data_IF_441889635149
#
_entry.id   IF_441889635149
#
_cell.length_a   1.000
_cell.length_b   1.000
_cell.length_c   1.000
_cell.angle_alpha   90.00
_cell.angle_beta   90.00
_cell.angle_gamma   90.00
#
_symmetry.space_group_name_H-M   'P 1'
#
loop_
_entity.id
_entity.type
_entity.pdbx_description
1 polymer ?
#
# COMPACT_ATOMS: atom_id res chain seq x y z
N UNK A 1 -17.17 -45.13 -51.51
CA UNK A 1 -16.73 -45.54 -50.29
C UNK A 1 -16.57 -44.15 -49.63
N UNK A 2 -16.82 -43.83 -48.83
CA UNK A 2 -16.38 -42.41 -48.23
C UNK A 2 -15.12 -42.26 -47.25
N UNK A 3 -14.28 -41.07 -47.39
CA UNK A 3 -13.01 -40.47 -46.31
C UNK A 3 -13.70 -39.46 -45.68
N UNK A 4 -13.18 -39.10 -44.64
CA UNK A 4 -14.10 -38.02 -43.79
C UNK A 4 -13.37 -37.26 -43.72
N UNK A 5 -13.81 -35.74 -43.54
CA UNK A 5 -13.23 -34.49 -43.44
C UNK A 5 -12.88 -34.21 -41.97
N UNK A 6 -11.88 -33.29 -41.55
CA UNK A 6 -11.30 -32.64 -40.20
C UNK A 6 -11.18 -31.26 -40.75
N UNK A 7 -12.09 -30.53 -41.10
CA UNK A 7 -11.65 -28.82 -41.09
C UNK A 7 -11.14 -28.37 -39.44
N UNK A 8 -10.41 -28.12 -38.92
CA UNK A 8 -9.69 -27.60 -37.69
C UNK A 8 -9.94 -26.26 -37.81
N UNK A 9 -11.37 -25.82 -37.75
CA UNK A 9 -11.69 -24.35 -37.07
C UNK A 9 -11.02 -23.85 -35.87
N UNK A 10 -9.66 -22.81 -36.11
CA UNK A 10 -9.42 -22.30 -35.07
C UNK A 10 -9.72 -20.96 -34.62
N UNK A 11 -10.97 -20.81 -34.25
CA UNK A 11 -11.57 -19.76 -33.30
C UNK A 11 -10.40 -18.98 -32.40
N UNK A 12 -9.64 -17.90 -32.97
CA UNK A 12 -8.92 -17.53 -31.81
C UNK A 12 -9.81 -16.62 -31.05
N UNK A 13 -10.15 -16.77 -30.05
CA UNK A 13 -10.57 -15.13 -29.33
C UNK A 13 -9.91 -14.66 -29.10
N UNK A 14 -9.77 -13.08 -29.62
CA UNK A 14 -9.47 -11.87 -29.15
C UNK A 14 -9.92 -11.53 -28.20
N UNK A 15 -9.25 -11.59 -27.18
CA UNK A 15 -9.32 -10.61 -25.54
C UNK A 15 -9.54 -9.55 -25.38
N UNK A 16 -10.01 -8.57 -25.84
CA UNK A 16 -10.04 -7.20 -26.30
C UNK A 16 -9.89 -6.67 -24.69
N UNK A 17 -8.52 -6.45 -24.06
CA UNK A 17 -8.49 -5.70 -23.14
C UNK A 17 -9.05 -4.19 -23.00
N UNK A 18 -10.59 -3.77 -22.69
CA UNK A 18 -10.74 -2.80 -21.92
C UNK A 18 -9.65 -1.79 -21.43
N UNK A 19 -9.11 -0.94 -22.24
CA UNK A 19 -8.34 0.02 -21.61
C UNK A 19 -9.35 1.17 -21.16
N UNK A 20 -9.41 1.09 -20.11
CA UNK A 20 -10.58 2.03 -18.88
C UNK A 20 -10.20 3.78 -19.89
N UNK A 21 -10.97 4.55 -19.95
CA UNK A 21 -10.64 5.53 -20.94
C UNK A 21 -10.55 6.13 -20.06
N UNK A 22 -9.00 7.10 -20.36
CA UNK A 22 -8.90 8.57 -19.20
C UNK A 22 -9.77 9.58 -19.60
N UNK A 23 -10.10 9.65 -18.09
CA UNK A 23 -10.52 10.62 -18.25
C UNK A 23 -10.16 12.07 -18.58
N UNK A 24 -10.52 13.01 -19.30
CA UNK A 24 -9.81 14.37 -19.69
C UNK A 24 -10.13 15.19 -18.54
N UNK A 25 -9.00 15.73 -18.04
CA UNK A 25 -8.32 16.90 -17.14
C UNK A 25 -9.90 17.88 -17.36
N UNK A 26 -10.64 17.83 -16.58
CA UNK A 26 -11.27 18.85 -16.03
C UNK A 26 -10.72 20.01 -15.20
N UNK A 27 -10.74 21.04 -15.37
CA UNK A 27 -10.29 22.69 -15.70
C UNK A 27 -10.32 22.80 -13.95
N UNK A 28 -9.01 23.10 -13.29
CA UNK A 28 -9.23 23.02 -11.64
C UNK A 28 -9.63 23.58 -11.04
N UNK A 29 -10.40 23.02 -10.45
CA UNK A 29 -10.80 23.78 -9.25
C UNK A 29 -10.34 24.68 -8.34
N UNK A 30 -10.37 25.61 -7.63
CA UNK A 30 -9.92 26.49 -6.30
C UNK A 30 -8.53 25.66 -5.56
N UNK A 31 -9.02 24.43 -5.53
CA UNK A 31 -8.00 23.65 -5.22
C UNK A 31 -6.20 23.59 -5.60
N UNK A 32 -5.63 23.62 -4.76
CA UNK A 32 -4.09 23.09 -5.11
C UNK A 32 -3.95 22.48 -5.75
N UNK A 33 -2.74 22.15 -6.76
CA UNK A 33 -2.09 20.93 -7.45
C UNK A 33 -2.09 19.71 -6.34
N UNK A 34 -2.12 18.58 -5.97
CA UNK A 34 -1.99 17.59 -5.37
C UNK A 34 -1.18 17.29 -5.27
N UNK A 35 -0.17 17.02 -6.39
CA UNK A 35 1.67 17.33 -6.54
C UNK A 35 1.98 18.18 -5.97
N UNK A 36 2.08 18.94 -6.03
CA UNK A 36 2.36 20.65 -5.36
C UNK A 36 2.20 20.60 -4.08
N UNK A 37 1.40 20.10 -3.61
CA UNK A 37 1.39 19.88 -1.84
C UNK A 37 1.67 18.79 -1.47
N UNK A 38 1.78 17.71 -2.39
CA UNK A 38 2.30 16.47 -2.02
C UNK A 38 3.84 17.05 -1.45
N UNK A 39 4.70 17.18 -2.51
CA UNK A 39 6.17 18.06 -2.79
C UNK A 39 6.28 19.01 -1.40
N UNK A 40 5.28 19.98 -1.59
CA UNK A 40 5.81 21.00 -0.30
C UNK A 40 5.46 19.87 1.21
N UNK A 41 4.62 18.86 1.22
CA UNK A 41 4.51 18.06 2.57
C UNK A 41 5.45 17.26 2.64
N UNK A 42 6.48 16.72 1.74
CA UNK A 42 7.29 15.96 1.76
C UNK A 42 9.00 16.93 1.82
N UNK A 43 8.92 18.31 1.73
CA UNK A 43 10.12 18.55 1.90
C UNK A 43 11.14 18.85 0.26
N UNK A 44 10.07 18.35 -0.40
CA UNK A 44 11.29 18.16 -1.94
C UNK A 44 10.56 19.68 -3.02
N UNK A 45 11.71 19.85 -3.88
CA UNK A 45 11.51 21.15 -5.00
C UNK A 45 10.10 20.68 -5.53
N UNK A 46 9.97 21.89 -6.00
CA UNK A 46 8.70 22.30 -6.68
C UNK A 46 9.63 22.62 -8.05
N UNK A 47 8.60 21.72 -9.10
CA UNK A 47 8.35 21.98 -10.81
C UNK A 47 8.75 23.73 -10.99
N UNK A 48 9.45 24.18 -12.01
CA UNK A 48 9.42 25.46 -12.71
C UNK A 48 7.77 26.02 -13.11
N UNK A 49 7.15 24.89 -13.51
CA UNK A 49 5.69 24.80 -14.02
C UNK A 49 4.79 25.49 -12.54
N UNK A 50 5.69 25.34 -11.23
CA UNK A 50 4.62 25.49 -10.40
C UNK A 50 4.13 27.14 -10.46
N UNK A 51 3.03 27.19 -9.98
CA UNK A 51 2.35 28.91 -9.71
C UNK A 51 3.32 29.95 -8.79
N UNK A 52 3.56 30.75 -8.75
CA UNK A 52 4.28 31.42 -8.09
C UNK A 52 3.85 31.90 -6.71
N UNK A 53 2.45 31.67 -6.30
CA UNK A 53 1.67 31.52 -5.15
C UNK A 53 2.11 30.25 -4.60
N UNK A 54 2.39 29.65 -5.33
CA UNK A 54 2.77 27.79 -4.65
C UNK A 54 4.40 28.46 -4.34
N UNK A 55 4.95 28.71 -5.09
CA UNK A 55 7.15 28.68 -4.82
C UNK A 55 6.99 30.01 -4.01
N UNK A 56 6.34 31.33 -3.83
CA UNK A 56 6.03 31.86 -2.07
C UNK A 56 5.95 31.06 -1.01
N UNK A 57 5.20 30.05 -0.89
CA UNK A 57 5.02 29.04 -0.03
C UNK A 57 6.46 28.72 0.85
N UNK A 58 7.09 28.35 0.03
CA UNK A 58 8.67 28.00 0.28
C UNK A 58 9.32 28.83 0.82
N UNK A 59 8.99 30.05 0.97
CA UNK A 59 9.59 31.54 1.53
C UNK A 59 9.26 31.47 3.08
N UNK A 60 7.98 30.89 3.17
CA UNK A 60 7.80 30.87 4.69
C UNK A 60 8.12 30.21 5.62
N UNK A 61 9.05 31.09 6.81
CA UNK A 61 9.86 30.42 7.80
C UNK A 61 9.41 29.22 8.26
N UNK A 62 8.65 28.64 8.84
CA UNK A 62 7.74 27.59 9.21
C UNK A 62 8.18 26.14 7.54
N UNK A 63 7.60 26.44 6.43
CA UNK A 63 7.70 25.90 5.75
C UNK A 63 9.50 25.92 5.26
N UNK A 64 10.30 26.45 5.18
CA UNK A 64 11.80 26.53 5.09
C UNK A 64 11.72 25.29 6.01
N UNK A 65 11.83 26.11 7.48
CA UNK A 65 12.37 24.42 8.61
C UNK A 65 11.81 23.31 8.43
N UNK A 66 10.60 23.41 7.93
CA UNK A 66 9.85 22.27 7.89
C UNK A 66 11.09 21.31 6.41
N UNK A 67 11.19 21.92 5.35
CA UNK A 67 12.33 20.96 4.30
C UNK A 67 13.25 20.93 5.33
N UNK A 68 13.98 21.69 5.78
CA UNK A 68 15.27 20.83 6.31
C UNK A 68 15.16 19.85 7.06
N UNK A 69 14.12 19.96 7.91
CA UNK A 69 14.01 18.70 8.98
C UNK A 69 13.37 17.64 8.35
N UNK A 70 12.64 17.87 7.64
CA UNK A 70 12.05 16.62 7.10
C UNK A 70 13.15 16.13 6.05
N UNK A 71 14.06 16.96 5.45
CA UNK A 71 15.39 16.19 4.85
C UNK A 71 15.87 15.31 5.36
N UNK A 72 16.54 15.54 6.62
CA UNK A 72 17.73 15.10 7.78
C UNK A 72 16.70 13.71 8.21
N UNK A 73 15.42 13.52 8.03
CA UNK A 73 14.25 12.82 9.03
C UNK A 73 14.54 11.75 7.67
N UNK A 74 14.60 12.11 6.23
CA UNK A 74 14.20 11.03 5.28
C UNK A 74 15.68 10.45 5.16
N UNK A 75 16.50 11.21 4.69
CA UNK A 75 17.94 10.82 4.54
C UNK A 75 18.39 9.87 5.75
N UNK A 76 17.85 9.67 6.99
CA UNK A 76 17.70 8.80 7.92
C UNK A 76 17.53 7.50 7.50
N UNK A 77 16.10 7.94 7.32
CA UNK A 77 15.34 6.55 6.78
C UNK A 77 15.71 6.14 5.81
N UNK A 78 16.26 6.47 4.56
CA UNK A 78 16.94 5.81 3.41
C UNK A 78 18.11 5.64 3.28
N UNK A 79 19.02 5.51 4.94
CA UNK A 79 20.14 5.25 4.76
C UNK A 79 20.28 4.02 5.60
N UNK A 80 18.91 4.01 7.10
CA UNK A 80 18.64 3.14 7.85
C UNK A 80 17.55 1.91 7.00
N UNK A 81 16.76 2.31 6.22
CA UNK A 81 15.90 1.07 5.89
C UNK A 81 15.73 0.71 3.96
N UNK A 82 15.38 1.99 3.30
CA UNK A 82 15.15 2.11 2.21
C UNK A 82 15.56 1.50 1.32
N UNK A 83 17.27 1.72 1.42
CA UNK A 83 18.29 1.49 0.58
C UNK A 83 18.09 -0.64 0.89
N UNK A 84 17.94 -0.81 1.91
CA UNK A 84 18.45 -2.27 2.46
C UNK A 84 17.37 -2.80 1.50
N UNK A 85 16.05 -2.26 1.89
CA UNK A 85 14.51 -2.90 1.48
C UNK A 85 15.03 -3.48 0.21
N UNK A 86 15.27 -2.16 -0.83
CA UNK A 86 15.50 -1.99 -2.27
C UNK A 86 16.45 -2.92 -2.81
N UNK A 87 17.90 -3.39 -1.81
CA UNK A 87 18.55 -4.47 -1.72
C UNK A 87 17.83 -6.08 -1.66
N UNK A 88 17.68 -6.04 -1.02
CA UNK A 88 17.40 -7.00 -0.63
C UNK A 88 15.74 -7.46 -1.58
N UNK A 89 14.81 -6.98 -1.98
CA UNK A 89 14.10 -7.38 -3.22
C UNK A 89 14.56 -7.44 -4.37
N UNK A 90 15.29 -6.88 -4.84
CA UNK A 90 16.44 -6.77 -5.84
C UNK A 90 16.95 -8.33 -5.81
N UNK A 91 16.99 -8.71 -4.69
CA UNK A 91 18.25 -9.87 -4.95
C UNK A 91 17.04 -11.09 -4.79
N UNK A 92 16.20 -10.93 -3.45
CA UNK A 92 15.44 -12.23 -3.22
C UNK A 92 13.90 -12.34 -3.71
N UNK A 93 13.66 -11.33 -4.38
CA UNK A 93 12.29 -11.40 -5.19
C UNK A 93 12.08 -10.43 -6.28
N UNK A 94 13.18 -10.85 -7.13
CA UNK A 94 12.98 -9.92 -8.44
C UNK A 94 11.97 -10.44 -9.63
N UNK A 95 11.49 -11.72 -9.37
CA UNK A 95 10.55 -12.45 -10.10
C UNK A 95 9.04 -11.75 -9.72
N UNK A 96 8.52 -11.02 -8.49
CA UNK A 96 7.82 -10.08 -8.42
C UNK A 96 8.11 -8.35 -9.01
N UNK A 97 8.83 -7.96 -9.50
CA UNK A 97 8.94 -6.78 -10.20
C UNK A 97 8.71 -7.08 -11.71
N UNK A 98 7.13 -7.22 -12.16
CA UNK A 98 6.77 -7.50 -13.15
C UNK A 98 5.59 -6.71 -13.75
N UNK A 99 5.50 -6.25 -14.97
CA UNK A 99 4.14 -5.87 -15.24
C UNK A 99 3.39 -6.52 -15.58
N UNK A 100 1.89 -5.98 -15.61
CA UNK A 100 0.64 -6.48 -15.38
C UNK A 100 0.35 -7.53 -14.20
N UNK A 101 1.40 -6.51 -12.84
CA UNK A 101 1.09 -6.91 -11.42
C UNK A 101 0.08 -6.37 -10.70
N UNK A 102 -0.59 -6.83 -9.77
CA UNK A 102 -0.99 -6.21 -8.94
C UNK A 102 -1.20 -6.38 -7.33
N UNK A 103 -0.88 -5.30 -6.61
CA UNK A 103 -0.91 -5.46 -5.29
C UNK A 103 -2.25 -5.44 -4.14
N UNK A 104 -1.92 -6.75 -3.27
CA UNK A 104 -3.53 -6.81 -2.47
C UNK A 104 -2.31 -6.38 -0.90
N UNK A 105 -3.46 -5.57 -0.45
CA UNK A 105 -2.52 -5.15 0.97
C UNK A 105 -3.25 -5.24 1.86
N UNK A 106 -4.31 -5.83 2.66
CA UNK A 106 -5.41 -6.15 3.84
C UNK A 106 -5.24 -5.07 4.75
N UNK A 107 -4.32 -4.97 5.54
CA UNK A 107 -4.22 -3.70 6.57
C UNK A 107 -2.97 -3.02 6.63
N UNK A 108 -2.65 -2.21 5.41
CA UNK A 108 -2.24 -1.08 4.88
C UNK A 108 -1.89 -0.42 5.42
N UNK A 109 -3.20 0.65 6.33
CA UNK A 109 -3.33 1.65 6.53
C UNK A 109 -2.60 3.08 5.66
N UNK A 110 -1.95 3.68 6.04
CA UNK A 110 -1.17 4.53 5.42
C UNK A 110 -0.19 3.94 4.77
N UNK A 111 0.35 3.26 4.42
CA UNK A 111 1.74 2.17 4.20
C UNK A 111 1.43 2.36 3.18
N UNK A 112 1.50 3.40 2.41
CA UNK A 112 2.32 3.33 1.09
C UNK A 112 3.72 2.70 0.72
N UNK A 113 4.56 3.54 1.48
CA UNK A 113 5.95 3.35 1.05
C UNK A 113 6.28 1.66 1.50
N UNK A 114 6.21 1.10 2.48
CA UNK A 114 6.65 -0.78 1.83
C UNK A 114 6.18 -0.98 0.68
N UNK A 115 4.69 -0.76 0.44
CA UNK A 115 4.00 -1.30 -0.49
C UNK A 115 4.89 -1.30 -1.66
N UNK A 116 5.36 0.51 -2.26
CA UNK A 116 5.50 0.27 -3.07
C UNK A 116 7.46 0.17 -3.16
N UNK A 117 7.89 0.37 -2.16
CA UNK A 117 9.34 -0.15 -1.87
C UNK A 117 9.75 -1.40 -2.53
N UNK A 118 8.60 -2.30 -2.29
CA UNK A 118 8.72 -4.24 -2.22
C UNK A 118 8.29 -4.54 -3.46
N UNK A 119 6.95 -3.35 -4.28
CA UNK A 119 6.70 -4.13 -5.19
C UNK A 119 6.36 -2.71 -6.17
N UNK A 120 7.49 -1.92 -6.62
CA UNK A 120 7.42 -0.98 -7.85
C UNK A 120 7.06 -0.95 -8.92
N UNK A 121 6.87 -1.96 -9.46
CA UNK A 121 6.11 -2.18 -11.02
C UNK A 121 4.48 -2.56 -10.61
N UNK A 122 4.01 -3.20 -9.83
CA UNK A 122 2.51 -3.47 -9.73
C UNK A 122 1.59 -1.83 -10.36
N UNK A 123 0.89 -2.36 -11.51
CA UNK A 123 -0.13 -1.47 -11.88
C UNK A 123 -1.23 -0.72 -10.89
N UNK A 124 -1.72 -1.97 -10.12
CA UNK A 124 -2.75 -1.70 -9.04
C UNK A 124 -2.53 -1.67 -7.87
N UNK A 125 -2.45 -0.85 -6.35
CA UNK A 125 -2.37 -0.64 -5.34
C UNK A 125 -3.53 -0.84 -4.57
N UNK A 126 -4.15 -1.91 -3.93
CA UNK A 126 -5.06 -1.94 -3.56
C UNK A 126 -5.11 -2.12 -1.61
N UNK A 127 -5.24 -0.79 -1.19
CA UNK A 127 -4.91 -0.85 -0.19
C UNK A 127 -6.28 -0.40 1.07
N UNK A 128 -5.56 -1.47 2.44
CA UNK A 128 -7.08 -1.32 3.32
C UNK A 128 -6.71 -1.43 4.56
N UNK A 129 -7.39 -0.26 5.63
CA UNK A 129 -7.52 0.06 6.74
C UNK A 129 -8.85 0.47 7.33
N UNK A 130 -8.27 0.84 8.80
CA UNK A 130 -9.69 1.56 9.84
C UNK A 130 -9.54 3.04 9.49
N UNK A 131 -9.17 3.81 9.01
CA UNK A 131 -8.17 4.99 8.81
C UNK A 131 -9.87 5.99 7.48
N UNK A 132 -9.84 7.11 7.87
CA UNK A 132 -10.06 7.56 7.32
C UNK A 132 -9.46 8.28 6.28
N UNK A 133 -9.97 8.41 4.73
CA UNK A 133 -9.31 8.90 3.83
C UNK A 133 -8.81 10.50 3.96
N UNK A 134 -9.98 10.89 4.60
CA UNK A 134 -8.73 12.18 5.07
C UNK A 134 -9.13 13.39 3.49
N UNK A 135 -8.24 14.28 3.60
CA UNK A 135 -7.78 15.21 2.69
C UNK A 135 -6.68 16.11 2.52
N UNK A 136 -6.22 16.43 1.53
CA UNK A 136 -4.97 17.34 1.61
C UNK A 136 -4.99 18.73 2.21
N UNK A 137 -4.19 19.33 3.28
CA UNK A 137 -4.03 20.57 3.56
C UNK A 137 -4.18 21.91 2.33
N UNK A 138 -5.07 22.59 2.88
CA UNK A 138 -5.05 23.80 2.16
C UNK A 138 -3.78 25.02 2.08
N UNK A 139 -3.39 25.90 1.56
CA UNK A 139 -2.77 26.58 1.23
C UNK A 139 -1.75 27.13 2.64
N UNK A 140 -2.91 27.80 3.42
CA UNK A 140 -3.38 28.55 5.49
C UNK A 140 -2.68 27.43 5.97
N UNK A 141 -3.63 25.94 6.18
CA UNK A 141 -2.42 24.98 6.73
C UNK A 141 -1.04 24.81 6.56
N UNK A 142 -0.77 24.96 5.26
CA UNK A 142 0.72 24.71 5.17
C UNK A 142 1.53 25.69 5.88
N UNK A 143 1.13 26.91 5.63
CA UNK A 143 1.37 27.79 6.44
C UNK A 143 2.01 27.98 7.92
N UNK A 144 0.93 27.22 8.56
CA UNK A 144 0.76 27.53 9.88
C UNK A 144 1.04 25.87 10.26
N UNK A 145 0.93 25.47 11.60
CA UNK A 145 1.55 24.17 12.15
C UNK A 145 1.21 22.77 11.50
N UNK A 146 0.50 23.06 10.72
CA UNK A 146 -0.02 21.52 9.84
C UNK A 146 1.28 20.74 9.53
N UNK A 147 2.59 21.20 8.84
CA UNK A 147 3.16 20.74 8.49
C UNK A 147 4.38 19.95 9.93
N UNK A 148 4.74 20.72 11.14
CA UNK A 148 4.73 20.39 12.36
C UNK A 148 4.17 18.66 12.48
N UNK A 149 2.94 19.05 13.30
CA UNK A 149 1.81 17.39 13.13
C UNK A 149 1.95 16.86 12.02
N UNK A 150 2.13 16.69 10.75
CA UNK A 150 2.60 15.89 9.84
C UNK A 150 4.04 15.02 10.34
N UNK A 151 5.33 15.94 10.22
CA UNK A 151 6.19 15.21 10.76
C UNK A 151 6.39 14.28 11.81
N UNK A 152 5.57 14.76 12.81
CA UNK A 152 5.34 13.66 14.04
C UNK A 152 4.02 12.91 13.73
N UNK A 153 3.47 12.78 12.71
CA UNK A 153 2.77 11.68 12.35
C UNK A 153 3.38 10.76 11.61
N UNK A 154 4.14 11.18 10.52
CA UNK A 154 5.51 10.55 9.75
C UNK A 154 6.70 9.76 10.77
N UNK A 155 6.97 10.57 11.93
CA UNK A 155 8.01 10.12 12.33
C UNK A 155 7.93 8.43 13.23
N UNK A 156 6.66 8.10 13.33
CA UNK A 156 5.92 7.28 13.80
C UNK A 156 6.53 5.85 12.81
N UNK A 157 6.08 5.97 11.29
CA UNK A 157 6.41 5.08 10.67
C UNK A 157 8.09 5.21 10.43
N UNK A 158 8.69 6.49 10.27
CA UNK A 158 10.38 6.21 9.35
C UNK A 158 10.90 5.93 10.73
N UNK A 159 10.37 5.67 12.11
CA UNK A 159 11.64 5.15 13.03
C UNK A 159 11.08 3.55 13.37
N UNK A 160 9.94 3.28 13.25
CA UNK A 160 9.61 1.96 13.00
C UNK A 160 9.02 1.46 12.35
N UNK A 161 9.45 1.91 11.33
CA UNK A 161 8.70 0.80 9.49
C UNK A 161 7.25 0.29 9.84
N UNK A 162 6.56 1.10 10.58
CA UNK A 162 5.20 0.30 10.71
C UNK A 162 4.44 1.49 11.85
N UNK A 163 2.66 1.32 11.06
CA UNK A 163 1.73 2.08 11.72
C UNK A 163 1.39 1.46 13.06
N UNK A 164 1.19 2.49 14.39
CA UNK A 164 0.45 1.50 15.52
C UNK A 164 -0.88 2.06 14.99
N UNK A 165 -2.15 0.95 15.34
CA UNK A 165 -3.17 1.79 15.51
C UNK A 165 -3.78 3.07 16.22
N UNK A 166 -3.11 2.38 17.26
CA UNK A 166 -3.50 3.79 18.36
C UNK A 166 -2.69 5.32 18.26
N UNK A 167 -1.71 5.18 17.73
CA UNK A 167 -1.18 6.36 17.26
C UNK A 167 -1.83 6.29 16.09
N UNK A 168 -2.45 5.88 15.40
CA UNK A 168 -3.07 6.16 14.58
C UNK A 168 -4.08 7.04 14.69
N UNK A 169 -4.79 6.27 15.55
CA UNK A 169 -6.18 6.92 15.93
C UNK A 169 -5.69 8.36 16.46
N UNK A 170 -4.72 8.49 17.25
CA UNK A 170 -4.30 10.04 17.60
C UNK A 170 -4.50 10.76 16.43
N UNK A 171 -3.17 10.44 16.41
CA UNK A 171 -2.37 11.70 15.36
C UNK A 171 -3.61 12.04 13.62
N UNK A 172 -4.23 10.42 13.10
CA UNK A 172 -5.14 10.91 12.10
C UNK A 172 -6.51 11.10 12.35
N UNK A 173 -6.47 11.64 13.44
CA UNK A 173 -7.83 12.42 14.26
C UNK A 173 -7.77 14.29 14.68
N UNK A 174 -6.36 14.36 14.60
CA UNK A 174 -5.89 15.81 14.65
C UNK A 174 -5.94 16.78 14.08
N UNK A 175 -4.82 17.65 13.66
CA UNK A 175 -4.80 18.42 12.56
C UNK A 175 -4.18 17.72 11.02
N UNK A 176 -4.01 16.99 11.00
CA UNK A 176 -3.55 15.58 9.99
C UNK A 176 -4.53 14.94 10.03
N UNK A 177 -5.55 15.22 9.06
CA UNK A 177 -7.05 14.01 9.15
C UNK A 177 -6.73 12.85 8.29
N UNK A 178 -6.73 12.12 8.06
CA UNK A 178 -6.71 10.49 7.48
C UNK A 178 -5.44 10.35 6.55
N UNK A 179 -5.59 9.28 5.80
CA UNK A 179 -4.25 8.28 5.10
C UNK A 179 -3.72 9.67 4.27
N UNK A 180 -4.64 10.22 3.40
CA UNK A 180 -4.57 10.94 2.20
C UNK A 180 -3.00 11.73 2.12
N UNK A 181 -2.82 13.01 3.13
CA UNK A 181 -1.69 13.41 3.19
C UNK A 181 -0.54 12.74 3.39
N UNK A 182 -0.41 11.21 4.21
CA UNK A 182 0.54 10.62 4.56
C UNK A 182 0.88 9.77 3.04
N UNK A 183 0.17 9.34 2.18
CA UNK A 183 0.36 8.21 1.58
C UNK A 183 1.10 9.26 0.32
N UNK A 184 0.44 10.53 0.03
CA UNK A 184 1.00 11.67 -1.04
C UNK A 184 2.53 12.19 -0.34
N UNK A 185 2.88 12.33 0.62
CA UNK A 185 4.22 12.57 1.32
C UNK A 185 4.94 11.28 0.60
N UNK A 186 4.55 10.18 0.45
CA UNK A 186 5.38 8.91 0.42
C UNK A 186 5.56 8.71 -1.06
N UNK A 187 4.15 9.14 -1.81
CA UNK A 187 4.29 9.16 -3.30
C UNK A 187 5.46 10.03 -3.79
N UNK A 188 5.29 11.00 -3.56
CA UNK A 188 6.38 11.94 -3.57
C UNK A 188 7.81 11.88 -3.72
N UNK A 189 7.73 11.11 -2.25
CA UNK A 189 9.52 11.04 -1.75
C UNK A 189 9.87 9.22 -2.61
N UNK A 190 8.60 8.56 -3.02
CA UNK A 190 9.25 7.77 -3.61
C UNK A 190 9.63 7.83 -5.04
N UNK A 191 9.56 9.15 -5.19
CA UNK A 191 9.58 10.08 -7.00
C UNK A 191 8.49 9.78 -7.67
N UNK A 192 7.37 9.33 -7.18
CA UNK A 192 6.12 9.65 -7.83
C UNK A 192 5.32 11.08 -8.17
N UNK A 193 4.87 11.72 -9.22
CA UNK A 193 4.13 12.44 -9.15
C UNK A 193 2.53 11.80 -9.30
N UNK A 194 1.54 12.85 -8.99
CA UNK A 194 0.48 12.69 -8.50
C UNK A 194 -0.30 13.56 -9.95
N UNK A 195 -0.82 13.04 -10.49
CA UNK A 195 -2.10 12.77 -11.59
C UNK A 195 -3.07 13.22 -11.60
N UNK A 196 -3.90 12.25 -10.32
CA UNK A 196 -5.40 12.70 -10.27
C UNK A 196 -5.81 12.33 -8.88
N UNK A 197 -6.54 12.85 -8.08
CA UNK A 197 -6.86 12.02 -6.83
C UNK A 197 -9.00 12.39 -7.24
N UNK A 198 -9.35 10.89 -6.90
CA UNK A 198 -11.05 10.44 -7.35
C UNK A 198 -11.45 9.69 -5.92
N UNK A 199 -13.10 10.18 -6.16
CA UNK A 199 -12.97 9.40 -4.77
C UNK A 199 -13.75 8.35 -5.93
N UNK A 200 -14.02 6.89 -5.33
CA UNK A 200 -14.63 5.63 -5.97
C UNK A 200 -15.39 5.08 -5.00
N UNK A 201 -16.17 4.51 -5.52
CA UNK A 201 -17.89 3.95 -4.98
C UNK A 201 -17.74 2.61 -5.85
N UNK A 202 -17.79 1.61 -5.03
CA UNK A 202 -17.80 -0.02 -5.32
C UNK A 202 -19.44 -0.06 -5.71
N UNK A 203 -19.62 -0.11 -6.45
CA UNK A 203 -21.42 -0.24 -6.69
C UNK A 203 -21.77 -1.75 -6.01
N UNK A 204 -22.95 -2.38 -6.35
CA UNK A 204 -23.59 -3.34 -6.22
C UNK A 204 -22.59 -4.89 -6.80
N UNK A 205 -22.36 -4.43 -8.11
CA UNK A 205 -22.46 -5.13 -8.73
C UNK A 205 -21.06 -5.36 -9.14
N UNK A 206 -19.76 -5.13 -8.36
CA UNK A 206 -18.67 -5.06 -7.90
C UNK A 206 -18.18 -3.56 -8.93
N UNK A 207 -18.59 -3.11 -9.77
CA UNK A 207 -18.00 -2.34 -10.31
C UNK A 207 -17.42 -0.86 -9.98
N UNK A 208 -16.01 -0.25 -10.18
CA UNK A 208 -15.94 1.15 -9.51
C UNK A 208 -17.02 2.31 -10.28
N UNK A 209 -17.41 3.39 -9.82
CA UNK A 209 -17.51 4.50 -10.13
C UNK A 209 -16.63 5.40 -9.32
N UNK A 210 -16.01 5.96 -10.72
CA UNK A 210 -15.47 7.45 -9.92
C UNK A 210 -16.19 8.77 -10.24
N UNK A 211 -15.57 9.90 -8.98
CA UNK A 211 -16.15 11.05 -9.23
C UNK A 211 -15.23 12.12 -8.31
N UNK A 212 -15.39 13.52 -9.05
CA UNK A 212 -13.97 14.36 -8.25
C UNK A 212 -14.00 14.34 -7.06
N UNK A 213 -13.22 14.67 -6.22
CA UNK A 213 -12.85 14.28 -4.95
C UNK A 213 -13.37 15.67 -3.82
N UNK A 214 -13.46 16.65 -5.14
CA UNK A 214 -14.55 17.37 -3.98
C UNK A 214 -15.94 17.23 -4.28
N UNK A 215 -16.71 16.26 -5.28
CA UNK A 215 -18.40 16.10 -5.12
C UNK A 215 -18.87 15.27 -3.65
N UNK A 216 -19.61 16.12 -3.34
CA UNK A 216 -20.64 15.93 -2.41
C UNK A 216 -22.04 14.85 -2.23
N UNK A 217 -21.89 15.15 -3.50
CA UNK A 217 -22.77 13.88 -3.75
C UNK A 217 -23.20 12.79 -3.37
N UNK A 218 -24.05 12.27 -2.66
CA UNK A 218 -23.86 10.85 -1.84
C UNK A 218 -24.18 9.86 -3.21
N UNK A 219 -23.37 8.79 -3.41
CA UNK A 219 -23.56 7.66 -4.18
C UNK A 219 -23.39 6.55 -3.82
N UNK A 220 -24.19 5.40 -3.96
CA UNK A 220 -23.99 3.71 -3.41
C UNK A 220 -23.39 3.45 -3.53
N UNK A 221 -22.78 1.89 -2.65
CA UNK A 221 -21.68 1.84 -2.76
C UNK A 221 -21.01 1.96 -1.36
N UNK A 222 -19.38 0.85 -1.41
CA UNK A 222 -18.88 1.40 -0.71
C UNK A 222 -17.83 2.71 -1.06
N UNK A 223 -17.61 3.68 -0.57
CA UNK A 223 -16.57 4.34 -0.62
C UNK A 223 -15.57 4.80 -0.30
N UNK A 224 -14.04 4.73 -1.21
CA UNK A 224 -12.98 5.12 -1.36
C UNK A 224 -12.00 6.13 -1.60
N UNK A 225 -11.26 5.77 -1.97
CA UNK A 225 -9.95 6.91 -2.62
C UNK A 225 -9.54 6.36 -3.68
N UNK A 226 -9.20 7.00 -4.75
CA UNK A 226 -8.16 6.14 -5.74
C UNK A 226 -7.17 7.85 -6.30
N UNK A 227 -5.94 7.34 -6.45
CA UNK A 227 -4.85 8.07 -6.63
C UNK A 227 -4.52 7.59 -7.98
N UNK A 228 -4.64 8.23 -8.88
CA UNK A 228 -3.20 7.58 -10.10
C UNK A 228 -1.99 8.48 -10.38
N UNK A 229 -1.11 7.96 -10.45
CA UNK A 229 0.58 8.43 -9.98
C UNK A 229 1.14 7.98 -11.25
N UNK A 230 1.84 8.62 -11.59
CA UNK A 230 3.59 8.52 -12.64
C UNK A 230 4.36 8.75 -11.96
N UNK A 231 5.27 6.83 -12.09
CA UNK A 231 7.13 7.72 -11.82
C UNK A 231 7.77 8.16 -13.59
N UNK A 232 8.63 8.92 -13.29
CA UNK A 232 9.20 9.34 -14.38
C UNK A 232 10.36 8.33 -15.32
N UNK A 233 10.41 7.16 -14.87
CA UNK A 233 10.96 5.89 -14.90
C UNK A 233 9.94 4.78 -15.37
N UNK A 234 8.61 5.19 -15.87
CA UNK A 234 7.12 4.28 -16.59
C UNK A 234 6.96 5.18 -17.70
N UNK A 235 6.35 4.05 -18.37
CA UNK A 235 5.43 5.07 -19.33
C UNK A 235 4.01 4.55 -19.02
N UNK A 236 3.38 4.06 -18.65
CA UNK A 236 2.06 3.75 -18.29
C UNK A 236 1.74 4.78 -16.63
N UNK A 237 1.06 5.33 -16.32
CA UNK A 237 0.62 5.44 -14.72
C UNK A 237 0.10 4.38 -14.39
N UNK A 238 0.65 4.45 -12.86
CA UNK A 238 -0.02 3.24 -11.60
C UNK A 238 -1.20 3.80 -11.43
N UNK A 239 -1.75 3.34 -10.52
CA UNK A 239 -2.92 3.43 -9.43
C UNK A 239 -2.93 2.93 -8.38
N UNK A 240 -3.76 3.61 -7.02
CA UNK A 240 -3.59 3.24 -6.13
C UNK A 240 -5.35 3.48 -5.22
N UNK A 241 -5.88 2.16 -4.93
CA UNK A 241 -6.82 2.60 -3.98
C UNK A 241 -6.87 2.38 -2.84
N UNK A 242 -7.30 2.88 -2.19
CA UNK A 242 -7.59 2.74 -0.35
C UNK A 242 -9.32 3.02 -0.05
N UNK A 243 -9.34 2.01 0.60
CA UNK A 243 -10.68 1.95 1.63
C UNK A 243 -10.71 2.13 2.86
N UNK A 244 -11.36 2.37 3.21
CA UNK A 244 -11.40 2.28 5.16
C UNK A 244 -12.68 1.80 5.48
N UNK A 245 -12.47 0.02 5.91
CA UNK A 245 -13.22 -0.79 5.91
C UNK A 245 -12.50 -1.80 6.85
N UNK A 246 -13.69 -2.23 7.93
CA UNK A 246 -13.23 -3.36 8.94
C UNK A 246 -13.67 -4.87 8.06
N UNK A 247 -12.54 -5.31 8.31
CA UNK A 247 -12.32 -6.73 7.57
C UNK A 247 -12.60 -8.28 8.16
N UNK A 248 -13.51 -7.86 9.78
CA UNK A 248 -14.14 -8.70 10.46
C UNK A 248 -14.95 -9.56 10.06
N UNK A 249 -15.18 -10.99 9.81
CA UNK A 249 -16.20 -11.89 8.69
C UNK A 249 -17.50 -11.47 9.04
N UNK A 250 -17.96 -10.90 10.37
CA UNK A 250 -19.30 -10.33 10.25
C UNK A 250 -19.62 -9.27 9.61
N UNK A 251 -18.50 -8.20 9.52
CA UNK A 251 -18.50 -6.96 8.71
C UNK A 251 -18.61 -7.37 6.93
N UNK A 252 -18.05 -8.39 6.70
CA UNK A 252 -17.52 -8.37 5.48
C UNK A 252 -18.94 -9.21 4.46
N UNK A 253 -19.70 -10.23 5.32
CA UNK A 253 -21.38 -10.66 5.03
C UNK A 253 -22.04 -10.42 4.09
N UNK A 254 -21.83 -7.85 4.58
CA UNK A 254 -22.67 -7.34 3.77
C UNK A 254 -21.84 -6.66 2.30
N UNK A 255 -20.53 -6.90 2.15
CA UNK A 255 -20.05 -6.42 1.33
C UNK A 255 -19.24 -7.35 0.65
N UNK A 256 -20.40 -8.41 -0.03
CA UNK A 256 -20.04 -9.25 -1.18
C UNK A 256 -18.88 -8.37 -2.12
N UNK A 257 -19.42 -7.15 -2.99
CA UNK A 257 -19.43 -6.08 -3.63
C UNK A 257 -18.12 -6.03 -3.67
N UNK A 258 -17.24 -5.87 -2.61
CA UNK A 258 -16.04 -5.33 -2.20
C UNK A 258 -14.95 -6.83 -2.72
N UNK A 259 -15.66 -7.91 -2.06
CA UNK A 259 -14.45 -8.96 -2.75
C UNK A 259 -15.04 -9.20 -4.37
N UNK A 260 -15.99 -9.12 -4.77
CA UNK A 260 -15.64 -8.84 -6.23
C UNK A 260 -14.94 -7.89 -6.92
N UNK A 261 -15.03 -6.80 -6.21
CA UNK A 261 -13.81 -5.89 -6.49
C UNK A 261 -12.07 -6.32 -6.19
N UNK A 262 -11.78 -6.85 -5.63
CA UNK A 262 -10.42 -7.68 -4.94
C UNK A 262 -10.29 -8.66 -5.93
N UNK A 263 -11.05 -9.64 -6.30
CA UNK A 263 -10.98 -10.86 -7.02
C UNK A 263 -10.97 -10.42 -8.31
N UNK A 264 -11.50 -8.87 -8.92
CA UNK A 264 -11.61 -8.99 -10.33
C UNK A 264 -10.15 -8.61 -11.24
N UNK A 265 -9.10 -7.88 -10.30
CA UNK A 265 -7.71 -7.72 -10.62
C UNK A 265 -7.19 -9.28 -10.66
N UNK A 266 -6.41 -9.50 -11.84
CA UNK A 266 -5.65 -10.84 -12.62
C UNK A 266 -4.29 -10.51 -11.65
N UNK A 267 -3.53 -11.80 -11.49
CA UNK A 267 -2.22 -11.42 -11.15
C UNK A 267 -1.54 -10.85 -10.07
N UNK A 268 -2.33 -11.21 -8.91
CA UNK A 268 -2.14 -10.41 -7.60
C UNK A 268 -1.33 -11.32 -7.13
N UNK A 269 -0.65 -9.84 -6.36
CA UNK A 269 0.19 -10.49 -5.07
C UNK A 269 -0.57 -10.05 -3.85
N UNK A 270 0.22 -10.44 -2.71
CA UNK A 270 -0.28 -9.88 -1.43
C UNK A 270 1.11 -9.96 -0.69
N UNK A 271 0.81 -8.55 0.27
CA UNK A 271 1.60 -7.88 1.27
C UNK A 271 0.94 -7.66 2.24
N UNK A 272 1.64 -8.50 3.48
CA UNK A 272 1.02 -7.81 5.01
C UNK A 272 2.14 -7.68 5.85
N UNK A 273 1.91 -6.99 6.87
CA UNK A 273 3.20 -6.32 7.89
C UNK A 273 2.16 -5.43 9.32
N UNK A 274 2.70 -6.14 9.95
CA UNK A 274 2.33 -5.67 11.31
C UNK A 274 0.80 -5.84 11.41
N UNK A 275 0.10 -7.13 11.14
CA UNK A 275 -1.49 -7.12 10.96
C UNK A 275 -1.67 -7.41 11.98
N UNK A 276 -1.72 -6.97 12.96
CA UNK A 276 -2.46 -7.41 14.75
C UNK A 276 -2.45 -8.64 15.03
N UNK A 277 -1.87 -9.91 14.16
CA UNK A 277 -2.26 -11.36 13.68
C UNK A 277 -3.66 -11.78 14.19
N UNK A 278 -4.15 -10.90 12.65
CA UNK A 278 -5.65 -10.85 12.46
C UNK A 278 -6.56 -12.37 11.65
N UNK A 279 -5.18 -12.16 10.81
CA UNK A 279 -5.49 -13.56 10.04
C UNK A 279 -5.19 -14.83 10.85
N UNK A 280 -5.03 -14.82 12.24
CA UNK A 280 -4.84 -16.40 12.81
C UNK A 280 -5.91 -17.00 13.27
N UNK A 281 -6.95 -15.66 13.54
CA UNK A 281 -8.35 -16.29 13.92
C UNK A 281 -9.03 -16.52 13.49
N UNK A 282 -10.33 -17.14 13.88
CA UNK A 282 -11.44 -17.66 12.75
C UNK A 282 -12.10 -16.54 12.08
N UNK A 283 -12.48 -15.12 13.12
CA UNK A 283 -13.10 -14.26 12.30
C UNK A 283 -12.24 -13.36 11.38
N UNK A 284 -11.44 -13.75 10.69
CA UNK A 284 -10.58 -13.01 9.46
C UNK A 284 -10.34 -14.64 8.37
N UNK A 285 -11.51 -15.46 8.38
CA UNK A 285 -11.51 -16.06 7.36
C UNK A 285 -11.21 -15.70 6.14
N UNK A 286 -12.39 -15.41 5.58
CA UNK A 286 -12.54 -14.66 4.05
C UNK A 286 -11.70 -13.72 3.70
N UNK A 287 -10.98 -13.13 4.53
CA UNK A 287 -9.96 -12.53 3.88
C UNK A 287 -8.84 -13.10 3.87
N UNK A 288 -8.57 -13.95 4.88
CA UNK A 288 -7.65 -15.32 4.54
C UNK A 288 -7.29 -15.92 3.28
N UNK A 289 -8.79 -16.39 3.34
CA UNK A 289 -9.20 -17.28 1.82
C UNK A 289 -9.00 -16.43 0.60
N UNK A 290 -8.78 -15.40 0.74
CA UNK A 290 -8.87 -14.21 -0.67
C UNK A 290 -6.97 -13.92 -0.71
N UNK A 291 -6.36 -14.50 0.55
CA UNK A 291 -5.12 -14.60 0.07
C UNK A 291 -4.76 -15.46 0.00
N UNK A 292 -4.79 -16.87 0.29
CA UNK A 292 -4.66 -18.17 -0.29
C UNK A 292 -5.05 -18.53 -1.57
N UNK A 293 -6.23 -18.25 -1.87
CA UNK A 293 -6.61 -18.61 -3.11
C UNK A 293 -6.38 -17.58 -4.33
N UNK A 294 -6.63 -16.58 -4.01
CA UNK A 294 -6.49 -15.25 -5.11
C UNK A 294 -5.05 -14.36 -5.43
N UNK A 295 -3.84 -15.24 -5.18
CA UNK A 295 -3.10 -14.10 -5.13
C UNK A 295 -1.76 -15.76 -5.81
N UNK A 296 -0.59 -14.94 -6.35
CA UNK A 296 0.43 -15.74 -7.02
C UNK A 296 1.48 -15.93 -5.85
N UNK A 297 1.54 -14.94 -5.12
CA UNK A 297 2.93 -14.36 -4.18
C UNK A 297 2.17 -13.97 -3.03
N UNK A 298 2.93 -13.84 -1.77
CA UNK A 298 2.56 -13.13 -0.60
C UNK A 298 4.24 -13.04 0.19
N UNK A 299 4.56 -11.80 0.20
CA UNK A 299 5.39 -11.23 1.19
C UNK A 299 4.95 -11.09 2.59
N UNK A 300 4.84 -12.02 3.59
CA UNK A 300 4.74 -10.93 5.37
C UNK A 300 5.80 -11.21 6.16
N UNK A 301 5.40 -10.58 7.14
CA UNK A 301 6.01 -10.93 8.24
C UNK A 301 5.22 -12.11 9.35
N UNK A 302 5.51 -12.71 10.26
CA UNK A 302 4.45 -13.65 11.12
C UNK A 302 3.71 -12.83 11.68
N UNK A 303 3.11 -11.93 11.70
CA UNK A 303 1.40 -11.45 11.65
C UNK A 303 0.56 -11.56 10.72
N UNK A 304 1.05 -12.01 9.31
CA UNK A 304 0.06 -12.19 8.17
C UNK A 304 -0.43 -13.90 8.62
N UNK A 305 -0.99 -14.34 7.34
CA UNK A 305 -1.28 -15.68 7.77
C UNK A 305 -0.49 -16.49 8.12
N UNK A 306 -0.93 -17.62 9.08
CA UNK A 306 0.09 -18.65 9.57
C UNK A 306 0.83 -19.65 8.66
N UNK A 307 1.89 -19.26 9.28
CA UNK A 307 3.05 -20.36 8.29
C UNK A 307 2.65 -21.65 7.67
N UNK A 308 1.55 -22.76 8.92
CA UNK A 308 0.55 -23.84 8.73
C UNK A 308 -0.05 -24.05 7.46
N UNK A 309 -0.88 -22.76 7.37
CA UNK A 309 -1.22 -22.29 5.96
C UNK A 309 -0.75 -23.08 4.70
N UNK A 310 0.69 -22.31 4.48
CA UNK A 310 1.79 -22.32 3.73
C UNK A 310 2.85 -23.33 3.31
N UNK A 311 3.23 -23.86 4.49
CA UNK A 311 3.92 -24.98 4.55
C UNK A 311 4.08 -26.44 3.83
N UNK A 312 2.76 -26.74 3.29
CA UNK A 312 2.57 -27.80 2.43
C UNK A 312 2.18 -27.51 0.44
N UNK A 313 1.32 -26.83 0.82
CA UNK A 313 0.75 -25.94 -0.73
C UNK A 313 1.66 -25.02 -1.04
N UNK A 314 2.74 -24.25 -1.05
CA UNK A 314 3.13 -23.40 -1.30
C UNK A 314 5.04 -23.20 -1.22
N UNK A 315 5.65 -23.14 -1.79
CA UNK A 315 7.13 -23.01 -1.76
C UNK A 315 7.53 -21.59 -0.93
N UNK A 316 7.86 -21.60 0.08
CA UNK A 316 8.23 -20.92 1.41
C UNK A 316 10.05 -21.06 1.43
N UNK A 317 10.02 -19.56 1.37
CA UNK A 317 11.20 -18.72 1.78
C UNK A 317 11.47 -17.83 3.05
N UNK A 318 12.40 -18.26 4.53
CA UNK A 318 12.28 -17.46 5.46
C UNK A 318 13.68 -16.67 4.99
N UNK A 319 13.57 -15.26 6.21
CA UNK A 319 14.66 -14.38 6.03
C UNK A 319 14.02 -13.90 7.61
N UNK A 320 15.44 -13.45 8.25
CA UNK A 320 15.77 -12.64 9.74
C UNK A 320 15.65 -13.94 10.45
N UNK A 321 15.26 -13.29 11.38
CA UNK A 321 14.94 -13.70 12.70
C UNK A 321 13.56 -14.57 13.10
N UNK A 322 12.98 -15.61 13.86
CA UNK A 322 11.94 -15.72 14.67
C UNK A 322 12.05 -15.30 15.96
N UNK A 323 10.82 -14.85 16.56
CA UNK A 323 10.51 -14.53 18.02
C UNK A 323 9.54 -14.41 18.66
N UNK A 324 9.03 -14.77 19.65
CA UNK A 324 7.79 -15.02 20.30
C UNK A 324 7.50 -13.19 19.93
N UNK A 325 6.03 -13.11 19.56
CA UNK A 325 5.35 -11.85 19.30
C UNK A 325 5.26 -11.04 20.45
N UNK A 326 5.18 -9.93 20.27
CA UNK A 326 5.11 -8.62 21.56
C UNK A 326 4.21 -9.23 22.48
N UNK A 327 4.38 -8.00 23.66
CA UNK A 327 3.00 -8.82 24.56
C UNK A 327 1.84 -8.39 24.67
N UNK A 328 1.58 -7.62 23.80
CA UNK A 328 -0.18 -7.15 23.20
C UNK A 328 -1.04 -8.62 22.39
N UNK A 329 0.44 -9.31 21.77
CA UNK A 329 0.28 -10.61 20.78
C UNK A 329 0.37 -11.90 20.82
N UNK A 330 0.78 -12.48 22.72
CA UNK A 330 1.47 -13.50 23.02
C UNK A 330 0.52 -14.70 22.73
N UNK A 331 -0.47 -14.39 21.76
CA UNK A 331 -1.40 -15.76 21.00
C UNK A 331 -0.81 -16.01 19.85
N UNK A 332 -0.24 -14.97 19.30
CA UNK A 332 0.22 -15.30 17.96
C UNK A 332 1.58 -16.32 17.68
N UNK A 333 1.74 -16.51 18.62
CA UNK A 333 3.16 -17.55 18.57
C UNK A 333 2.92 -19.02 17.79
N UNK A 334 3.37 -19.28 16.24
CA UNK A 334 3.77 -20.42 15.88
C UNK A 334 4.71 -21.14 16.20
N UNK A 335 4.53 -22.45 16.65
CA UNK A 335 5.37 -23.03 17.38
C UNK A 335 6.17 -24.32 15.94
N UNK A 336 5.09 -24.31 14.63
CA UNK A 336 5.92 -24.96 13.59
C UNK A 336 6.67 -23.85 13.17
N UNK A 337 6.46 -22.75 12.55
CA UNK A 337 7.43 -21.43 12.20
C UNK A 337 8.64 -21.43 13.19
N UNK A 338 8.52 -21.33 14.83
CA UNK A 338 9.66 -21.28 15.36
C UNK A 338 10.39 -22.57 14.77
N UNK A 339 10.43 -23.73 14.70
CA UNK A 339 10.60 -25.47 14.51
C UNK A 339 11.44 -24.92 13.07
N UNK A 340 10.86 -24.25 12.16
CA UNK A 340 11.14 -24.34 11.13
C UNK A 340 12.49 -23.46 11.04
N UNK A 341 12.26 -22.16 12.10
CA UNK A 341 13.05 -21.53 11.92
C UNK A 341 14.56 -21.67 12.55
N UNK A 342 14.32 -22.87 13.74
CA UNK A 342 15.19 -23.39 14.51
C UNK A 342 16.32 -24.51 13.51
N UNK A 343 15.79 -25.45 12.60
CA UNK A 343 15.93 -26.75 11.56
C UNK A 343 16.23 -25.95 10.13
N UNK A 344 16.03 -25.17 9.57
CA UNK A 344 16.19 -24.78 8.61
C UNK A 344 17.60 -23.90 8.51
N UNK A 345 18.41 -24.35 7.70
CA UNK A 345 19.94 -23.51 7.41
C UNK A 345 19.71 -22.88 6.25
N UNK A 346 19.08 -22.67 5.35
CA UNK A 346 18.95 -21.98 3.98
C UNK A 346 18.33 -20.67 4.91
N UNK A 347 18.27 -20.11 5.80
CA UNK A 347 17.24 -18.63 6.08
C UNK A 347 18.57 -18.03 6.14
N UNK A 348 18.05 -16.87 5.16
CA UNK A 348 19.28 -15.72 5.08
C UNK A 348 19.14 -14.83 6.19
N UNK A 349 20.04 -14.25 6.94
CA UNK A 349 19.67 -12.72 7.68
C UNK A 349 18.93 -11.65 7.26
N UNK A 350 18.42 -10.71 7.77
CA UNK A 350 18.06 -9.52 7.28
C UNK A 350 18.91 -8.20 8.12
N UNK A 351 19.22 -7.34 7.54
CA UNK A 351 19.77 -6.01 8.10
C UNK A 351 18.97 -4.90 8.11
N UNK A 352 17.49 -5.13 7.97
CA UNK A 352 16.68 -3.85 8.45
C UNK A 352 15.49 -4.57 8.98
N UNK A 353 14.74 -3.68 9.67
CA UNK A 353 13.70 -3.88 10.56
C UNK A 353 12.71 -4.11 9.85
N UNK A 354 11.66 -5.17 10.34
CA UNK A 354 10.43 -5.34 9.50
C UNK A 354 9.24 -6.10 10.71
N UNK A 355 7.75 -5.60 10.90
CA UNK A 355 7.36 -5.78 11.71
C UNK A 355 7.51 -5.06 13.06
N UNK A 356 6.16 -5.89 14.22
CA UNK A 356 6.11 -5.01 15.46
C UNK A 356 7.95 -5.18 16.61
N UNK A 357 8.51 -6.09 15.65
CA UNK A 357 10.22 -6.39 16.68
C UNK A 357 11.05 -5.05 16.14
N UNK A 358 10.40 -4.00 15.54
CA UNK A 358 11.30 -3.19 15.12
C UNK A 358 12.40 -2.51 15.50
N UNK A 359 12.29 -2.85 17.25
CA UNK A 359 13.76 -1.98 17.87
C UNK A 359 14.61 -3.01 18.41
N UNK A 360 14.42 -4.44 17.88
CA UNK A 360 15.34 -5.82 17.70
C UNK A 360 15.89 -5.73 16.63
N UNK A 361 16.66 -6.83 16.36
CA UNK A 361 16.81 -7.62 14.87
C UNK A 361 16.25 -8.76 15.36
N UNK A 362 15.14 -8.64 15.35
CA UNK A 362 13.99 -10.10 15.98
C UNK A 362 13.29 -10.21 14.74
N UNK A 363 13.31 -9.38 13.72
CA UNK A 363 12.08 -9.14 12.05
C UNK A 363 12.33 -10.56 11.48
N UNK A 364 11.09 -11.26 10.82
CA UNK A 364 11.23 -12.29 10.09
C UNK A 364 10.71 -12.02 9.00
N UNK A 365 10.77 -12.41 8.09
CA UNK A 365 9.89 -12.05 6.35
C UNK A 365 9.85 -13.65 6.00
N UNK A 366 8.08 -13.84 5.53
CA UNK A 366 7.86 -15.04 4.51
C UNK A 366 7.90 -14.69 3.35
N UNK A 367 8.38 -15.25 2.46
CA UNK A 367 7.96 -14.75 1.25
C UNK A 367 7.41 -16.24 0.59
N UNK A 368 6.09 -16.36 0.44
CA UNK A 368 5.02 -17.20 -0.39
C UNK A 368 5.23 -17.31 -1.63
N UNK A 369 5.26 -18.63 -2.74
CA UNK A 369 5.29 -18.36 -3.63
C UNK A 369 4.17 -19.59 -4.07
N UNK A 370 3.44 -19.68 -4.74
CA UNK A 370 2.05 -20.96 -5.19
C UNK A 370 3.32 -21.42 -6.01
N UNK A 371 2.89 -23.05 -6.43
CA UNK A 371 3.92 -24.05 -6.64
C UNK A 371 3.19 -23.97 -8.28
#
# INVERSE_FOLDING_TARGET
MKKIALTLLLLGMVTVLYAQPYASPKTLSSTLDADYVARIMAGLPLPETAPESIKQLRQTNNVKAHYTQFDIAWKKLEAKKLTKIRKWRDSEIPDFNKEGTNLFYPFAGPDFLNAYMLFPSCENYLLFGLEKIGKLPTANQLKGNYLYSLRKSLSILMNRNYFITRDMMNNLNSNVKGVLPLVAVFMARGGNKILSIQKVYIQKDGKPKYVAFDDNKYYPGLKGVTIEFKNDNRDLPQRMYYFGTNFVDASMRSKGHLVKFIKSFANKMTFTKSASYLLHGYNFSTIRNIVLNNTSAVVQDDTGVPYRFYKDQWNVKLYGKYARPVRDFKYGFQRDLNQRFRTDKTIKPIDFTFGYHWWTDKSSILVCRKK
#
